data_IF_805579307323
#
_entry.id   IF_805579307323
#
_cell.length_a   1.000
_cell.length_b   1.000
_cell.length_c   1.000
_cell.angle_alpha   90.00
_cell.angle_beta   90.00
_cell.angle_gamma   90.00
#
_symmetry.space_group_name_H-M   'P 1'
#
loop_
_entity.id
_entity.type
_entity.pdbx_description
1 polymer ?
#
# COMPACT_ATOMS: atom_id res chain seq x y z
N UNK A 1 -25.21 15.17 -3.86
CA UNK A 1 -24.40 14.85 -2.33
C UNK A 1 -24.36 13.07 -2.15
N UNK A 2 -23.12 12.71 -2.82
CA UNK A 2 -22.75 11.38 -2.53
C UNK A 2 -22.61 10.79 -1.43
N UNK A 3 -23.38 10.33 -0.30
CA UNK A 3 -23.35 9.77 0.60
C UNK A 3 -21.98 8.42 0.78
N UNK A 4 -21.11 8.85 1.51
CA UNK A 4 -20.02 8.14 1.58
C UNK A 4 -20.09 6.87 2.16
N UNK A 5 -19.75 5.72 1.24
CA UNK A 5 -20.17 4.27 1.31
C UNK A 5 -19.01 4.21 2.46
N UNK A 6 -20.12 3.64 3.27
CA UNK A 6 -19.34 3.19 4.69
C UNK A 6 -18.35 1.88 4.49
N UNK A 7 -17.03 1.97 4.71
CA UNK A 7 -16.31 0.96 4.10
C UNK A 7 -17.06 -0.45 5.41
N UNK A 8 -17.87 -1.89 4.62
CA UNK A 8 -18.38 -2.39 5.66
C UNK A 8 -17.43 -4.16 5.04
N UNK A 9 -17.39 -5.10 6.03
CA UNK A 9 -17.09 -5.89 5.61
C UNK A 9 -18.18 -6.71 4.57
N UNK A 10 -17.29 -7.36 3.39
CA UNK A 10 -18.08 -8.22 2.34
C UNK A 10 -18.03 -9.93 2.49
N UNK A 11 -18.00 -10.08 3.22
CA UNK A 11 -18.00 -11.50 3.66
C UNK A 11 -18.40 -12.47 2.56
N UNK A 12 -19.16 -12.60 1.73
CA UNK A 12 -19.86 -13.18 0.51
C UNK A 12 -18.04 -12.92 -1.06
N UNK A 13 -18.03 -11.95 -1.06
CA UNK A 13 -16.87 -11.26 -2.00
C UNK A 13 -15.48 -12.09 -2.00
N UNK A 14 -15.47 -12.30 0.27
CA UNK A 14 -13.96 -13.13 0.37
C UNK A 14 -14.36 -14.00 0.57
N UNK A 15 -15.18 -15.18 0.97
CA UNK A 15 -15.64 -16.07 0.21
C UNK A 15 -15.35 -16.52 -1.17
N UNK A 16 -15.75 -15.90 -2.00
CA UNK A 16 -15.80 -16.26 -3.74
C UNK A 16 -14.32 -15.61 -3.62
N UNK A 17 -13.73 -15.28 -2.85
CA UNK A 17 -11.72 -15.07 -3.62
C UNK A 17 -11.30 -16.25 -2.84
N UNK A 18 -11.84 -16.69 -1.62
CA UNK A 18 -11.04 -17.95 -1.13
C UNK A 18 -11.09 -18.76 -2.14
N UNK A 19 -12.32 -19.22 -2.12
CA UNK A 19 -13.16 -20.46 -3.12
C UNK A 19 -12.16 -20.17 -4.64
N UNK A 20 -12.05 -19.11 -5.25
CA UNK A 20 -11.07 -19.13 -6.60
C UNK A 20 -9.61 -19.30 -6.26
N UNK A 21 -9.17 -18.78 -5.69
CA UNK A 21 -7.42 -19.09 -4.93
C UNK A 21 -7.44 -20.84 -4.31
N UNK A 22 -8.20 -20.97 -4.09
CA UNK A 22 -8.36 -22.96 -3.72
C UNK A 22 -8.42 -23.45 -5.49
N UNK A 23 -8.99 -22.83 -6.34
CA UNK A 23 -8.93 -23.60 -7.70
C UNK A 23 -8.17 -23.37 -8.52
N UNK A 24 -7.63 -21.80 -8.21
CA UNK A 24 -5.94 -21.41 -9.17
C UNK A 24 -5.02 -20.76 -7.96
N UNK A 25 -3.92 -21.55 -7.56
CA UNK A 25 -3.39 -20.83 -6.71
C UNK A 25 -2.42 -19.69 -7.01
N UNK A 26 -2.53 -19.48 -8.33
CA UNK A 26 -1.62 -18.62 -8.48
C UNK A 26 -2.72 -17.34 -9.26
N UNK A 27 -3.38 -17.57 -8.75
CA UNK A 27 -4.32 -16.03 -9.16
C UNK A 27 -4.35 -15.22 -8.15
N UNK A 28 -3.44 -14.73 -8.10
CA UNK A 28 -2.65 -13.24 -6.86
C UNK A 28 -4.02 -12.28 -6.82
N UNK A 29 -4.59 -12.00 -7.95
CA UNK A 29 -5.75 -10.92 -7.85
C UNK A 29 -6.58 -10.95 -6.97
N UNK A 30 -7.35 -12.59 -6.93
CA UNK A 30 -8.27 -12.78 -5.41
C UNK A 30 -7.11 -12.66 -4.12
N UNK A 31 -6.08 -12.67 -3.98
CA UNK A 31 -5.76 -12.34 -2.82
C UNK A 31 -5.81 -10.48 -2.21
N UNK A 32 -5.76 -9.41 -3.71
CA UNK A 32 -6.24 -8.45 -3.00
C UNK A 32 -7.79 -8.23 -3.14
N UNK A 33 -8.68 -8.77 -3.64
CA UNK A 33 -10.28 -9.01 -3.61
C UNK A 33 -10.70 -9.40 -2.06
N UNK A 34 -9.54 -10.51 -1.66
CA UNK A 34 -10.32 -11.40 -0.30
C UNK A 34 -9.90 -10.10 0.52
N UNK A 35 -8.68 -9.13 0.52
CA UNK A 35 -8.09 -8.04 1.22
C UNK A 35 -9.15 -7.03 1.24
N UNK A 36 -9.89 -6.74 -0.09
CA UNK A 36 -10.28 -5.60 -0.07
C UNK A 36 -11.56 -5.93 0.60
N UNK A 37 -12.17 -7.29 0.69
CA UNK A 37 -13.32 -7.85 0.99
C UNK A 37 -13.23 -7.68 2.84
N UNK A 38 -12.42 -7.64 3.35
CA UNK A 38 -12.04 -8.31 4.45
C UNK A 38 -11.63 -6.39 5.32
N UNK A 39 -11.12 -5.74 4.58
CA UNK A 39 -10.81 -4.07 5.12
C UNK A 39 -11.90 -3.75 5.74
N UNK A 40 -12.96 -3.59 5.91
CA UNK A 40 -13.95 -3.23 6.86
C UNK A 40 -13.63 -1.79 6.93
N UNK A 41 -13.74 -1.54 8.19
CA UNK A 41 -13.67 -0.24 8.82
C UNK A 41 -12.05 0.25 8.97
N UNK A 42 -11.00 -0.87 8.94
CA UNK A 42 -10.06 -0.79 9.85
C UNK A 42 -9.12 0.48 9.39
N UNK A 43 -9.28 0.79 7.73
CA UNK A 43 -8.15 1.79 6.98
C UNK A 43 -8.41 3.19 8.03
N UNK A 44 -10.17 3.09 8.29
CA UNK A 44 -10.40 4.37 9.12
C UNK A 44 -10.21 4.44 10.45
N UNK A 45 -9.77 3.21 11.38
CA UNK A 45 -9.38 3.10 12.48
C UNK A 45 -7.78 3.49 12.26
N UNK A 46 -7.10 2.74 11.23
CA UNK A 46 -5.69 3.10 11.33
C UNK A 46 -5.50 4.59 11.15
N UNK A 47 -6.14 5.23 10.13
CA UNK A 47 -6.45 6.47 9.64
C UNK A 47 -6.55 7.51 11.09
N UNK A 48 -7.70 7.30 11.88
CA UNK A 48 -7.62 7.70 13.50
C UNK A 48 -6.36 7.86 14.13
N UNK A 49 -6.27 6.57 14.30
CA UNK A 49 -4.08 6.87 14.85
C UNK A 49 -3.50 7.20 14.74
N UNK A 50 -3.15 7.39 13.22
CA UNK A 50 -1.99 7.85 12.31
C UNK A 50 -2.25 9.60 12.69
N UNK A 51 -3.43 10.30 12.57
CA UNK A 51 -3.74 11.70 13.11
C UNK A 51 -3.67 11.98 14.14
N UNK A 52 -3.21 11.14 15.08
CA UNK A 52 -2.74 11.52 16.74
C UNK A 52 -1.55 11.36 16.49
N UNK A 53 -0.30 10.99 15.42
CA UNK A 53 1.23 11.09 15.82
C UNK A 53 1.33 12.23 15.45
N UNK A 54 2.83 12.95 15.95
CA UNK A 54 3.48 13.83 15.65
C UNK A 54 3.37 14.02 13.79
N UNK A 55 4.40 12.85 13.52
CA UNK A 55 4.10 12.62 11.98
C UNK A 55 2.97 12.27 11.42
N UNK A 56 2.08 11.89 11.48
CA UNK A 56 0.93 12.20 10.77
C UNK A 56 0.20 13.36 10.64
N UNK A 57 0.19 14.22 11.83
CA UNK A 57 0.22 15.80 12.30
C UNK A 57 0.93 16.37 10.97
N UNK A 58 2.09 16.11 10.97
CA UNK A 58 3.36 16.80 9.55
C UNK A 58 2.50 16.78 8.68
N UNK A 59 2.66 14.94 8.30
CA UNK A 59 2.23 14.90 6.60
C UNK A 59 1.19 15.38 6.41
N UNK A 60 -0.18 15.00 7.22
CA UNK A 60 -1.64 16.00 7.21
C UNK A 60 -1.43 17.33 6.69
N UNK A 61 -0.91 18.19 7.43
CA UNK A 61 -0.72 19.26 7.64
C UNK A 61 0.39 20.10 6.49
N UNK A 62 1.27 19.33 6.24
CA UNK A 62 1.90 19.57 4.48
C UNK A 62 1.83 19.49 3.81
N UNK A 63 0.10 18.21 3.55
CA UNK A 63 0.22 17.48 2.26
C UNK A 63 1.46 16.66 1.63
N UNK A 64 1.96 16.35 2.48
CA UNK A 64 3.51 15.29 2.17
C UNK A 64 2.74 14.07 1.32
N UNK A 65 3.26 14.41 0.16
CA UNK A 65 3.00 12.78 -0.66
C UNK A 65 4.33 12.17 -0.65
N UNK A 66 4.08 10.78 -0.40
CA UNK A 66 5.08 10.13 -0.28
C UNK A 66 5.80 9.79 -2.06
N UNK A 67 4.53 9.89 -3.09
CA UNK A 67 4.80 9.87 -4.60
C UNK A 67 5.78 10.21 -4.60
N UNK A 68 5.90 11.89 -4.58
CA UNK A 68 6.36 12.75 -5.46
C UNK A 68 8.31 12.22 -4.97
N UNK A 69 8.85 11.99 -3.71
CA UNK A 69 10.06 11.45 -3.72
C UNK A 69 10.30 10.41 -4.50
N UNK A 70 9.73 9.35 -4.21
CA UNK A 70 9.36 7.65 -4.45
C UNK A 70 9.50 7.59 -6.85
N UNK A 71 8.98 8.84 -7.16
CA UNK A 71 8.99 9.03 -8.35
C UNK A 71 10.57 9.67 -8.74
N UNK A 72 10.93 10.54 -8.05
CA UNK A 72 12.65 11.12 -8.38
C UNK A 72 13.31 10.15 -8.58
N UNK A 73 13.29 9.59 -9.75
CA UNK A 73 14.57 8.25 -10.02
C UNK A 73 15.63 9.16 -10.31
N UNK A 74 15.46 10.85 -10.65
CA UNK A 74 17.09 11.18 -10.83
C UNK A 74 17.69 11.44 -9.66
N UNK A 75 17.00 12.32 -8.66
CA UNK A 75 17.59 12.17 -7.03
C UNK A 75 17.83 11.14 -6.29
N UNK A 76 17.28 9.89 -6.26
CA UNK A 76 17.37 8.25 -5.74
C UNK A 76 18.25 7.89 -5.89
N UNK A 77 18.58 7.96 -7.76
CA UNK A 77 20.01 7.21 -8.28
C UNK A 77 21.38 8.04 -7.18
N UNK A 78 20.87 9.07 -7.17
CA UNK A 78 22.03 10.06 -6.30
C UNK A 78 22.78 9.84 -5.38
N UNK A 79 22.17 8.93 -4.61
CA UNK A 79 21.57 9.20 -3.55
C UNK A 79 23.24 7.94 -3.40
N UNK A 80 24.19 8.06 -1.77
CA UNK A 80 25.18 7.56 -2.04
C UNK A 80 24.92 5.83 -1.41
N UNK A 81 25.35 4.66 -1.62
CA UNK A 81 25.41 3.71 -1.33
C UNK A 81 25.04 3.05 0.18
N UNK A 82 24.51 1.78 0.34
CA UNK A 82 23.66 2.46 1.75
C UNK A 82 22.51 2.66 2.56
N UNK A 83 22.27 3.97 1.69
CA UNK A 83 20.79 4.79 1.84
C UNK A 83 19.65 4.18 1.27
N UNK A 84 18.47 4.40 2.51
CA UNK A 84 17.28 3.54 2.00
C UNK A 84 16.57 4.15 0.80
N UNK A 85 17.35 5.90 0.41
CA UNK A 85 16.40 5.74 -1.29
C UNK A 85 17.45 5.63 -2.04
N UNK A 86 18.68 5.20 -1.98
CA UNK A 86 19.08 4.35 -3.17
C UNK A 86 19.18 2.72 -3.22
N UNK A 87 18.80 2.06 -2.10
CA UNK A 87 18.25 0.78 -2.03
C UNK A 87 16.84 0.68 -2.51
N UNK A 88 15.76 1.39 -2.09
CA UNK A 88 14.99 1.11 -3.23
C UNK A 88 15.28 2.03 -4.71
N UNK A 89 15.57 2.77 -5.14
CA UNK A 89 15.97 2.70 -6.73
C UNK A 89 16.44 1.88 -7.23
N UNK A 90 17.58 0.99 -6.40
CA UNK A 90 18.23 -0.86 -7.37
C UNK A 90 17.22 -1.52 -7.07
N UNK A 91 16.20 -1.42 -6.18
CA UNK A 91 14.94 -2.58 -6.19
C UNK A 91 14.06 -2.50 -7.00
N UNK A 92 13.52 -1.15 -7.19
CA UNK A 92 12.47 -0.58 -8.36
C UNK A 92 12.98 -1.29 -10.03
N UNK A 93 14.83 -1.07 -10.15
CA UNK A 93 15.29 -1.47 -11.02
C UNK A 93 15.79 -2.53 -11.37
N UNK A 94 15.41 -3.30 -10.06
CA UNK A 94 15.81 -4.88 -10.48
C UNK A 94 14.45 -5.71 -10.84
N UNK A 95 13.13 -4.91 -10.26
CA UNK A 95 11.95 -5.76 -10.60
C UNK A 95 11.64 -4.83 -12.02
N UNK A 96 11.95 -4.40 -12.89
CA UNK A 96 11.37 -3.37 -13.76
C UNK A 96 10.18 -2.47 -13.62
N UNK A 97 10.11 -1.89 -12.04
CA UNK A 97 9.06 -0.54 -11.92
C UNK A 97 9.47 0.37 -11.38
N UNK A 98 8.24 0.77 -11.73
CA UNK A 98 8.38 2.52 -11.45
C UNK A 98 7.41 2.66 -10.42
N UNK A 99 7.76 3.99 -9.53
CA UNK A 99 6.69 4.81 -8.99
C UNK A 99 5.59 4.93 -9.27
N UNK A 100 5.55 5.34 -10.38
CA UNK A 100 4.70 6.40 -11.27
C UNK A 100 3.60 5.01 -12.10
N UNK A 101 4.58 4.07 -12.44
CA UNK A 101 4.09 2.62 -13.45
C UNK A 101 2.69 1.82 -12.04
N UNK A 102 3.14 2.46 -10.86
CA UNK A 102 2.15 1.54 -10.17
C UNK A 102 1.06 1.99 -9.62
N UNK A 103 0.77 3.27 -9.90
CA UNK A 103 -0.28 3.76 -9.82
C UNK A 103 -1.55 3.64 -10.55
N UNK A 104 -1.56 3.30 -11.43
CA UNK A 104 -2.59 2.54 -12.29
C UNK A 104 -3.24 1.80 -12.05
N UNK A 105 -2.41 0.90 -11.29
CA UNK A 105 -2.60 -0.78 -11.36
C UNK A 105 -3.23 -0.59 -9.69
N UNK A 106 -3.19 0.46 -8.69
CA UNK A 106 -3.85 0.25 -7.67
C UNK A 106 -4.93 1.21 -7.71
N UNK A 107 -5.41 1.99 -8.87
CA UNK A 107 -6.62 2.64 -9.26
C UNK A 107 -7.90 1.58 -8.91
N UNK A 108 -8.68 1.86 -8.01
CA UNK A 108 -9.74 1.29 -7.68
C UNK A 108 -10.29 2.86 -8.49
N UNK A 109 -10.99 3.13 -9.13
CA UNK A 109 -12.06 4.15 -9.56
C UNK A 109 -12.74 4.70 -8.43
N UNK A 110 -12.23 5.73 -7.44
CA UNK A 110 -12.76 6.46 -6.60
C UNK A 110 -12.34 7.53 -7.35
N UNK A 111 -13.02 8.56 -6.94
CA UNK A 111 -12.82 9.94 -7.21
C UNK A 111 -11.55 10.40 -6.15
N UNK A 112 -10.87 11.28 -7.07
CA UNK A 112 -9.88 11.80 -6.12
C UNK A 112 -10.80 12.66 -5.00
N UNK A 113 -10.73 12.54 -3.79
CA UNK A 113 -11.15 13.25 -2.76
C UNK A 113 -9.54 14.08 -2.22
N UNK A 114 -9.73 15.48 -1.99
CA UNK A 114 -8.57 15.72 -1.37
C UNK A 114 -9.35 15.56 -0.13
N UNK A 115 -8.81 14.61 0.78
CA UNK A 115 -9.68 14.03 2.15
C UNK A 115 -8.13 13.59 2.55
N UNK A 116 -7.72 13.72 3.56
CA UNK A 116 -6.71 13.17 4.68
C UNK A 116 -6.71 11.37 4.69
N UNK A 117 -7.74 10.97 4.00
CA UNK A 117 -8.47 9.62 4.41
C UNK A 117 -7.48 9.19 2.97
N UNK A 118 -7.51 9.66 1.86
CA UNK A 118 -7.02 9.86 0.59
C UNK A 118 -5.57 9.98 0.77
N UNK A 119 -5.20 10.41 0.66
CA UNK A 119 -3.42 10.95 1.55
C UNK A 119 -2.87 10.07 2.03
N UNK A 120 -3.70 9.41 3.32
CA UNK A 120 -3.42 8.48 4.46
C UNK A 120 -3.51 6.84 3.15
N UNK A 121 -4.36 6.66 2.51
CA UNK A 121 -4.07 5.49 1.81
C UNK A 121 -3.22 5.23 0.60
N UNK A 122 -2.93 6.66 0.07
CA UNK A 122 -1.73 6.51 -0.70
C UNK A 122 -0.26 6.40 -0.09
N UNK A 123 -0.52 6.95 1.05
CA UNK A 123 1.50 6.72 1.76
C UNK A 123 1.25 5.20 2.14
N UNK A 124 0.15 4.67 2.80
CA UNK A 124 0.25 2.91 2.83
C UNK A 124 0.91 2.08 1.30
N UNK A 125 0.46 2.64 0.88
CA UNK A 125 0.48 1.74 -0.70
C UNK A 125 1.87 2.51 -1.20
N UNK A 126 2.12 3.50 -1.09
CA UNK A 126 3.29 3.82 -1.19
C UNK A 126 4.64 3.19 -0.49
N UNK A 127 4.49 3.34 1.26
CA UNK A 127 5.20 2.64 1.66
C UNK A 127 5.41 1.16 1.55
N UNK A 128 4.45 0.13 0.89
CA UNK A 128 4.46 -0.93 0.70
C UNK A 128 5.90 -1.31 -0.05
N UNK A 129 6.29 -0.59 -0.79
CA UNK A 129 7.47 -1.28 -1.52
C UNK A 129 8.82 -0.53 -0.85
N UNK A 130 8.77 0.28 0.02
CA UNK A 130 10.02 0.42 0.97
C UNK A 130 10.15 -0.46 1.66
N UNK A 131 8.69 -0.99 2.46
CA UNK A 131 8.24 -2.28 3.13
C UNK A 131 9.29 -3.51 2.84
N UNK A 132 9.20 -3.50 1.38
CA UNK A 132 10.27 -4.79 0.82
C UNK A 132 11.66 -4.65 0.98
N UNK A 133 12.00 -3.40 0.66
CA UNK A 133 13.50 -2.80 0.81
C UNK A 133 14.16 -2.86 2.26
N UNK A 134 13.25 -2.40 3.31
CA UNK A 134 13.57 -2.20 4.50
C UNK A 134 13.78 -3.72 5.53
N UNK A 135 12.63 -4.66 5.15
CA UNK A 135 12.22 -5.92 5.64
C UNK A 135 13.31 -7.12 4.54
N UNK A 136 13.69 -6.81 3.54
CA UNK A 136 14.29 -7.99 2.64
C UNK A 136 13.43 -8.69 1.70
N UNK A 137 12.43 -8.58 1.90
CA UNK A 137 10.96 -9.57 1.88
C UNK A 137 11.22 -9.43 0.05
N UNK A 138 11.41 -10.24 -0.57
CA UNK A 138 11.35 -10.10 -2.19
C UNK A 138 9.87 -9.64 -2.53
N UNK A 139 9.79 -10.03 -3.61
CA UNK A 139 8.14 -9.94 -4.79
C UNK A 139 7.95 -10.97 -5.38
N UNK A 140 8.42 -11.83 -4.86
CA UNK A 140 7.80 -13.65 -5.05
C UNK A 140 6.88 -13.69 -3.82
N UNK A 141 6.08 -15.04 -4.14
CA UNK A 141 4.87 -14.96 -3.64
C UNK A 141 4.98 -15.39 -2.11
N UNK A 142 6.33 -15.90 -1.41
CA UNK A 142 6.50 -16.03 -0.37
C UNK A 142 7.20 -14.74 0.23
N UNK A 143 8.02 -14.20 -0.38
CA UNK A 143 8.28 -12.81 0.27
C UNK A 143 6.94 -11.19 -0.09
N UNK A 144 5.93 -11.78 -0.71
CA UNK A 144 4.67 -11.25 -0.40
C UNK A 144 3.96 -11.82 0.69
N UNK A 145 3.84 -13.00 0.89
CA UNK A 145 2.92 -13.49 2.39
C UNK A 145 3.59 -12.88 3.35
N UNK A 146 5.34 -12.98 3.77
CA UNK A 146 5.81 -12.22 4.98
C UNK A 146 5.92 -11.26 4.84
N UNK A 147 5.77 -9.96 3.77
CA UNK A 147 5.44 -8.71 4.08
C UNK A 147 3.92 -8.57 4.06
N UNK A 148 2.84 -9.03 3.95
CA UNK A 148 1.53 -9.05 4.13
C UNK A 148 1.69 -9.55 6.05
N UNK A 149 2.48 -10.44 6.43
CA UNK A 149 2.27 -11.21 7.85
C UNK A 149 2.85 -10.06 8.88
N UNK A 150 4.21 -9.68 8.02
CA UNK A 150 4.70 -8.05 8.91
C UNK A 150 3.91 -6.97 8.81
N UNK A 151 3.31 -6.39 7.62
CA UNK A 151 2.26 -5.73 7.95
C UNK A 151 0.95 -5.55 8.94
N UNK A 152 0.81 -7.08 8.83
CA UNK A 152 -0.33 -7.39 9.77
C UNK A 152 -0.36 -7.12 10.96
N UNK A 153 0.60 -7.70 11.72
CA UNK A 153 1.18 -7.43 12.86
C UNK A 153 1.62 -6.02 13.74
N UNK A 154 1.78 -4.70 12.56
CA UNK A 154 1.77 -3.29 12.83
C UNK A 154 0.62 -3.12 12.96
N UNK A 155 -0.33 -3.00 11.84
CA UNK A 155 -1.56 -2.74 11.66
C UNK A 155 -3.06 -2.88 12.06
N UNK A 156 -2.80 -4.45 12.35
CA UNK A 156 -3.90 -5.25 12.99
C UNK A 156 -4.84 -4.85 12.06
N UNK A 157 -4.94 -5.57 10.73
CA UNK A 157 -6.23 -5.48 9.73
C UNK A 157 -7.09 -6.02 9.95
#
# INVERSE_FOLDING_TARGET
MSRPLSPRLRPIAALRAVRNLMRNREDTQQVFLLIEALRGKTTLRQFARFRRTETGQAVLGENRRLLDRLSDRVSLAALPAGTLGRAYYDFMASESLSAEGLVPLSRIERPPAADDVTLFRERNREMHDLLHVVTGYGRDPLGEACLVAFSYAQTRL
#
